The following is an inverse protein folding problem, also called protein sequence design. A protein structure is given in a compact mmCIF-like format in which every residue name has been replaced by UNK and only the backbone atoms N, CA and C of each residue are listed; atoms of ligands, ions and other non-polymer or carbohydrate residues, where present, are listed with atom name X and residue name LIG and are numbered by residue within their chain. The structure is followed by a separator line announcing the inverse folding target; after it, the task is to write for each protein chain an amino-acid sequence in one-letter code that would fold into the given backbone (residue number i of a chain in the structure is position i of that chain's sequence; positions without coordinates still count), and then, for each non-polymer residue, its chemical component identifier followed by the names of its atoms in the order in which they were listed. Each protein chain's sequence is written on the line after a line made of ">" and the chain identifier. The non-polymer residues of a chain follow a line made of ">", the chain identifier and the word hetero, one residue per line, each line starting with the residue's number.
data_IF_190678420262
#
_entry.id   IF_190678420262
#
_cell.length_a   1.000
_cell.length_b   1.000
_cell.length_c   1.000
_cell.angle_alpha   90.00
_cell.angle_beta   90.00
_cell.angle_gamma   90.00
#
_symmetry.space_group_name_H-M   'P 1'
#
loop_
_entity.id
_entity.type
_entity.pdbx_description
1 polymer ?
#
# COMPACT_ATOMS: atom_id res chain seq x y z
N UNK A 1 6.14 6.37 24.00
CA UNK A 1 5.53 7.39 23.99
C UNK A 1 5.47 7.16 22.17
N UNK A 2 4.35 7.10 21.75
CA UNK A 2 3.88 6.76 20.50
C UNK A 2 4.64 7.54 19.16
N UNK A 3 5.54 6.95 18.29
CA UNK A 3 6.11 7.79 17.25
C UNK A 3 5.34 8.20 16.30
N UNK A 4 3.86 8.24 16.02
CA UNK A 4 2.70 7.78 15.39
C UNK A 4 2.37 9.46 15.68
N UNK A 5 1.58 9.42 17.06
CA UNK A 5 1.35 10.30 18.00
C UNK A 5 1.41 11.79 16.95
N UNK A 6 2.86 12.67 17.23
CA UNK A 6 2.88 13.52 16.41
C UNK A 6 2.44 13.50 15.24
N UNK A 7 2.70 12.64 14.18
CA UNK A 7 2.41 13.08 12.62
C UNK A 7 0.66 12.68 12.59
N UNK A 8 -0.06 11.72 13.62
CA UNK A 8 -1.25 11.76 13.13
C UNK A 8 -1.77 13.35 13.96
N UNK A 9 -1.16 13.94 14.84
CA UNK A 9 -2.01 15.60 15.08
C UNK A 9 -1.58 16.71 13.66
N UNK A 10 -0.59 15.94 12.94
CA UNK A 10 -0.30 16.98 12.25
C UNK A 10 -1.44 16.54 10.56
N UNK A 11 -1.56 15.16 10.85
CA UNK A 11 -3.13 15.02 9.53
C UNK A 11 -3.88 15.70 9.91
N UNK A 12 -4.69 15.43 10.97
CA UNK A 12 -5.49 15.79 11.95
C UNK A 12 -5.92 17.34 11.34
N UNK A 13 -4.43 18.02 11.82
CA UNK A 13 -4.88 19.71 11.37
C UNK A 13 -4.71 19.91 9.61
N UNK A 14 -4.08 19.14 9.33
CA UNK A 14 -4.07 19.33 7.44
C UNK A 14 -5.87 19.15 7.38
N UNK A 15 -6.22 17.65 7.52
CA UNK A 15 -7.62 17.86 7.04
C UNK A 15 -8.48 18.92 7.51
N UNK A 16 -8.59 19.23 8.89
CA UNK A 16 -9.29 20.37 9.46
C UNK A 16 -8.91 21.62 8.35
N UNK A 17 -7.87 22.34 7.84
CA UNK A 17 -6.88 23.40 7.15
C UNK A 17 -7.68 23.44 5.99
N UNK A 18 -8.37 21.95 5.75
CA UNK A 18 -9.17 21.63 3.88
C UNK A 18 -10.41 21.56 4.82
N UNK A 19 -11.14 22.06 5.21
CA UNK A 19 -12.50 22.09 5.64
C UNK A 19 -13.34 20.83 5.97
N UNK A 20 -12.72 20.03 6.75
CA UNK A 20 -13.24 18.91 6.72
C UNK A 20 -13.31 18.80 8.68
N UNK A 21 -14.65 18.29 8.90
CA UNK A 21 -15.38 18.74 10.51
C UNK A 21 -14.10 18.11 11.42
N UNK A 22 -14.06 18.87 12.56
CA UNK A 22 -13.01 18.60 13.73
C UNK A 22 -13.64 17.42 14.66
N UNK A 23 -15.32 17.29 14.40
CA UNK A 23 -15.81 16.13 15.29
C UNK A 23 -15.51 14.56 14.11
N UNK A 24 -15.96 15.01 12.92
CA UNK A 24 -15.38 13.53 12.24
C UNK A 24 -14.24 13.15 12.20
N UNK A 25 -13.34 13.96 12.39
CA UNK A 25 -11.52 14.19 12.32
C UNK A 25 -11.16 13.16 13.67
N UNK A 26 -11.35 13.70 15.04
CA UNK A 26 -11.48 13.08 16.04
C UNK A 26 -11.64 11.74 16.25
N UNK A 27 -12.59 11.26 15.51
CA UNK A 27 -13.04 9.57 15.61
C UNK A 27 -12.20 9.08 14.53
N UNK A 28 -11.60 10.13 13.53
CA UNK A 28 -10.70 9.46 12.78
C UNK A 28 -9.36 9.02 13.54
N UNK A 29 -8.58 8.00 12.94
CA UNK A 29 -7.34 7.33 13.90
C UNK A 29 -7.93 7.09 15.52
N UNK A 30 -8.99 6.90 15.48
CA UNK A 30 -9.02 5.78 17.16
C UNK A 30 -8.75 4.79 17.24
N UNK A 31 -8.33 4.06 18.34
CA UNK A 31 -7.43 3.03 18.23
C UNK A 31 -8.82 1.54 17.93
N UNK A 32 -7.95 0.80 17.64
CA UNK A 32 -8.72 -0.51 16.68
C UNK A 32 -9.17 -1.54 18.41
N UNK A 33 -10.17 -1.36 19.05
CA UNK A 33 -10.69 -2.18 19.60
C UNK A 33 -10.59 -4.09 19.38
N UNK A 34 -11.09 -3.96 18.18
CA UNK A 34 -11.51 -5.59 17.53
C UNK A 34 -10.23 -6.17 16.95
N UNK A 35 -9.30 -7.06 17.91
CA UNK A 35 -8.21 -8.05 17.18
C UNK A 35 -8.08 -8.79 16.52
N UNK A 36 -9.71 -8.90 15.79
CA UNK A 36 -9.91 -9.89 14.99
C UNK A 36 -9.63 -9.12 13.37
N UNK A 37 -9.67 -7.99 13.80
CA UNK A 37 -9.29 -7.24 12.26
C UNK A 37 -7.79 -6.80 12.18
N UNK A 38 -7.46 -6.92 13.36
CA UNK A 38 -5.44 -6.70 13.22
C UNK A 38 -4.79 -8.24 12.08
N UNK A 39 -5.96 -9.14 12.30
CA UNK A 39 -5.16 -10.42 11.49
C UNK A 39 -4.86 -10.22 10.08
N UNK A 40 -5.29 -9.02 9.49
CA UNK A 40 -5.20 -8.67 8.25
C UNK A 40 -4.06 -8.41 7.93
N UNK A 41 -3.22 -8.14 9.18
CA UNK A 41 -1.34 -7.71 9.43
C UNK A 41 -0.47 -8.44 9.97
N UNK A 42 -1.25 -9.61 10.87
CA UNK A 42 -0.37 -9.88 11.71
C UNK A 42 -0.51 -11.49 11.79
N UNK A 43 -1.34 -11.78 10.54
CA UNK A 43 -1.53 -13.29 10.16
C UNK A 43 -2.01 -13.34 8.77
N UNK A 44 -1.05 -13.05 7.80
CA UNK A 44 -0.84 -12.83 6.64
C UNK A 44 -1.03 -13.96 5.82
N UNK A 45 -0.78 -15.17 5.96
CA UNK A 45 -0.55 -16.41 5.45
C UNK A 45 -2.14 -17.22 5.03
N UNK A 46 -2.42 -17.51 7.17
CA UNK A 46 -3.91 -17.66 6.83
C UNK A 46 -4.76 -16.82 7.15
N UNK A 47 -4.81 -15.46 7.19
CA UNK A 47 -6.03 -14.99 7.01
C UNK A 47 -6.32 -14.91 5.34
N UNK A 48 -5.27 -14.34 4.49
CA UNK A 48 -5.57 -14.18 3.02
C UNK A 48 -5.98 -15.58 2.42
N UNK A 49 -5.06 -16.59 2.81
CA UNK A 49 -5.57 -17.70 2.21
C UNK A 49 -7.07 -18.32 2.54
N UNK A 50 -7.59 -17.45 3.63
CA UNK A 50 -9.46 -17.88 4.21
C UNK A 50 -9.91 -16.80 3.28
N UNK A 51 -9.44 -15.78 3.29
CA UNK A 51 -10.45 -14.61 2.67
C UNK A 51 -10.45 -14.22 1.39
N UNK A 52 -9.21 -14.74 0.64
CA UNK A 52 -8.90 -14.19 -0.69
C UNK A 52 -10.27 -14.86 -1.58
N UNK A 53 -10.50 -14.39 -2.43
CA UNK A 53 -11.94 -14.48 -3.50
C UNK A 53 -11.18 -14.57 -4.56
N UNK A 54 -9.85 -14.74 -5.30
CA UNK A 54 -8.61 -14.57 -6.11
C UNK A 54 -7.92 -16.10 -5.79
N UNK A 55 -7.34 -16.52 -4.86
CA UNK A 55 -6.58 -18.01 -4.46
C UNK A 55 -7.13 -18.65 -3.79
N UNK A 56 -6.99 -19.98 -3.88
CA UNK A 56 -7.73 -21.71 -3.58
C UNK A 56 -6.08 -21.76 -2.80
N UNK A 57 -6.27 -22.02 -1.69
CA UNK A 57 -5.76 -23.37 -0.71
C UNK A 57 -4.71 -24.16 -1.52
N UNK A 58 -4.96 -25.01 -1.93
CA UNK A 58 -4.87 -26.35 -3.15
C UNK A 58 -3.76 -25.62 -4.41
N UNK A 59 -3.58 -24.55 -4.18
CA UNK A 59 -2.99 -24.23 -5.78
C UNK A 59 -1.59 -23.29 -5.25
N UNK A 60 -1.60 -22.66 -4.14
CA UNK A 60 -0.22 -22.40 -3.45
C UNK A 60 0.34 -20.96 -3.45
N UNK A 61 -0.22 -20.27 -4.34
CA UNK A 61 0.02 -19.19 -4.67
C UNK A 61 0.55 -18.17 -3.33
N UNK A 62 -0.33 -18.22 -2.80
CA UNK A 62 0.18 -17.54 -1.17
C UNK A 62 1.09 -18.12 -0.25
N UNK A 63 1.66 -18.98 -0.31
CA UNK A 63 2.89 -20.08 0.35
C UNK A 63 3.85 -19.05 1.10
N UNK A 64 4.23 -18.01 -0.47
CA UNK A 64 5.11 -17.33 0.14
C UNK A 64 4.84 -16.23 1.35
N UNK A 65 3.76 -16.00 1.62
CA UNK A 65 2.77 -15.12 2.39
C UNK A 65 3.98 -15.64 3.81
N UNK A 66 3.79 -16.65 3.79
CA UNK A 66 4.67 -17.47 5.61
C UNK A 66 5.97 -16.59 5.42
N UNK A 67 6.50 -16.33 4.92
CA UNK A 67 7.74 -15.67 4.87
C UNK A 67 7.79 -14.10 5.53
N UNK A 68 6.47 -13.78 5.02
CA UNK A 68 6.40 -12.09 5.58
C UNK A 68 6.23 -11.86 6.90
N UNK A 69 6.34 -10.40 7.34
CA UNK A 69 5.95 -10.26 8.74
C UNK A 69 5.72 -8.56 8.36
N UNK A 70 4.22 -8.17 8.68
CA UNK A 70 4.56 -6.82 8.83
C UNK A 70 5.13 -6.17 10.18
N UNK A 71 6.02 -5.24 9.78
CA UNK A 71 6.80 -4.76 11.13
C UNK A 71 5.53 -4.34 12.28
N UNK A 72 6.21 -4.59 13.20
CA UNK A 72 5.19 -4.42 14.46
C UNK A 72 4.87 -2.66 14.92
N UNK A 73 6.07 -1.48 14.41
CA UNK A 73 5.61 -0.77 14.57
C UNK A 73 3.97 -0.08 13.91
N UNK A 74 4.18 -0.74 12.60
CA UNK A 74 2.73 -0.30 11.64
C UNK A 74 2.02 -1.38 12.22
N UNK A 75 2.03 -2.55 12.97
CA UNK A 75 0.93 -2.85 13.26
C UNK A 75 0.02 -2.18 15.15
N UNK A 76 1.28 -1.42 15.51
CA UNK A 76 1.19 -0.42 16.31
C UNK A 76 0.20 0.30 15.72
N UNK A 77 0.87 1.36 14.86
CA UNK A 77 -0.29 2.47 14.53
C UNK A 77 -1.43 2.21 13.90
N UNK A 78 -1.70 0.84 13.14
CA UNK A 78 -3.25 0.43 13.16
C UNK A 78 -3.92 0.16 14.38
N UNK A 79 -3.08 -0.32 15.38
CA UNK A 79 -4.16 -0.76 16.52
C UNK A 79 -4.58 0.49 17.28
N UNK A 80 -3.03 1.35 17.64
CA UNK A 80 -3.39 2.94 18.37
C UNK A 80 -4.17 4.13 17.26
N UNK A 81 -4.20 3.70 15.90
CA UNK A 81 -4.53 5.13 15.04
C UNK A 81 -5.00 4.80 13.25
N UNK A 82 -6.03 3.75 13.76
CA UNK A 82 -7.09 3.34 12.72
C UNK A 82 -7.45 4.37 11.70
N UNK A 83 -7.20 4.64 10.41
CA UNK A 83 -7.87 5.56 9.57
C UNK A 83 -9.21 5.10 9.32
N UNK A 84 -10.03 5.59 9.97
CA UNK A 84 -11.45 5.24 10.01
C UNK A 84 -12.00 6.86 8.92
N UNK A 85 -13.24 6.24 7.95
CA UNK A 85 -13.84 7.29 7.25
C UNK A 85 -12.73 8.68 6.95
N UNK A 86 -11.38 8.64 7.02
CA UNK A 86 -10.69 9.83 6.42
C UNK A 86 -11.26 10.10 4.54
N UNK A 87 -10.87 11.27 5.32
CA UNK A 87 -11.21 12.50 3.36
C UNK A 87 -9.26 11.92 2.69
N UNK A 88 -9.69 12.73 1.46
CA UNK A 88 -8.96 12.73 0.75
C UNK A 88 -7.15 13.39 1.10
N UNK A 89 -6.27 13.48 1.40
CA UNK A 89 -5.24 13.33 2.05
C UNK A 89 -4.09 14.37 0.79
N UNK A 90 -3.23 14.80 0.85
CA UNK A 90 -2.23 15.35 -0.04
C UNK A 90 -1.92 14.19 -0.68
N UNK A 91 -1.71 14.44 -2.10
CA UNK A 91 -1.10 13.02 -3.15
C UNK A 91 -2.46 12.75 -3.39
N UNK A 92 -3.81 13.05 -3.41
CA UNK A 92 -4.59 12.71 -3.87
C UNK A 92 -4.87 11.35 -3.12
N UNK A 93 -4.62 10.92 -1.94
CA UNK A 93 -4.76 9.79 -1.38
C UNK A 93 -4.98 9.40 -0.48
N UNK A 94 -6.13 8.16 -0.47
CA UNK A 94 -7.11 7.24 0.68
C UNK A 94 -6.64 6.63 1.31
N UNK A 95 -5.76 7.03 2.75
CA UNK A 95 -5.69 5.73 3.68
C UNK A 95 -6.68 4.94 3.38
N UNK A 96 -6.62 3.39 3.91
CA UNK A 96 -7.51 2.38 4.24
C UNK A 96 -7.49 2.27 5.85
N UNK A 97 -8.58 1.85 6.45
CA UNK A 97 -8.68 1.15 7.31
C UNK A 97 -8.19 -0.15 7.54
N UNK A 98 -9.07 -1.04 8.46
CA UNK A 98 -8.30 -2.60 8.43
C UNK A 98 -9.44 -3.35 7.48
N UNK A 99 -10.35 -2.87 7.83
CA UNK A 99 -11.29 -3.33 6.18
C UNK A 99 -10.87 -3.02 4.48
N UNK A 100 -10.62 -1.77 4.68
CA UNK A 100 -10.48 -1.54 3.01
C UNK A 100 -8.88 -1.74 3.01
N UNK A 101 -8.09 -2.65 3.62
CA UNK A 101 -7.09 -3.48 3.04
C UNK A 101 -7.68 -5.06 3.32
N UNK A 102 -8.62 -4.99 3.95
CA UNK A 102 -9.15 -6.96 3.86
C UNK A 102 -9.27 -6.86 2.14
N UNK A 103 -10.30 -5.68 1.72
CA UNK A 103 -10.84 -5.61 0.87
C UNK A 103 -10.19 -5.66 -0.35
N UNK A 104 -9.06 -4.76 -0.70
CA UNK A 104 -8.04 -4.24 -2.13
C UNK A 104 -7.33 -5.41 -1.87
N UNK A 105 -7.06 -6.04 -0.63
CA UNK A 105 -6.05 -7.59 -0.66
C UNK A 105 -6.82 -8.34 -1.00
N UNK A 106 -7.88 -8.87 -0.90
CA UNK A 106 -9.29 -10.18 -1.21
C UNK A 106 -9.62 -10.17 -2.18
N UNK A 107 -9.67 -8.94 -2.86
CA UNK A 107 -10.93 -9.12 -3.34
C UNK A 107 -10.92 -8.01 -5.12
N UNK A 108 -10.12 -7.15 -4.92
CA UNK A 108 -10.21 -5.59 -5.83
C UNK A 108 -8.37 -5.92 -6.81
N UNK A 109 -8.36 -5.86 -7.75
CA UNK A 109 -7.26 -5.68 -8.68
C UNK A 109 -6.92 -3.62 -8.77
N UNK A 110 -5.30 -4.25 -8.73
CA UNK A 110 -4.57 -5.40 -9.09
C UNK A 110 -4.00 -5.86 -7.54
N UNK A 111 -4.82 -5.02 -5.89
CA UNK A 111 -4.35 -5.24 -4.35
C UNK A 111 -4.49 -7.01 -4.07
N UNK A 112 -5.61 -7.46 -5.06
CA UNK A 112 -5.66 -9.11 -4.33
C UNK A 112 -4.87 -9.60 -5.14
N UNK A 113 -3.85 -9.17 -6.33
CA UNK A 113 -3.08 -9.98 -7.06
C UNK A 113 -1.79 -10.14 -6.58
N UNK A 114 -1.85 -8.58 -6.20
CA UNK A 114 0.19 -8.27 -5.42
C UNK A 114 0.48 -8.94 -4.49
N UNK A 115 -0.65 -9.31 -3.58
CA UNK A 115 -0.39 -10.14 -2.12
C UNK A 115 0.46 -11.30 -2.28
N UNK A 116 0.61 -11.89 -3.00
CA UNK A 116 1.30 -13.03 -3.52
C UNK A 116 2.59 -12.77 -3.56
N UNK A 117 3.25 -11.92 -3.83
CA UNK A 117 4.38 -11.04 -3.98
C UNK A 117 4.64 -10.04 -2.54
N UNK A 118 4.29 -10.08 -2.03
CA UNK A 118 4.29 -9.33 -0.42
C UNK A 118 4.77 -8.30 -0.66
N UNK A 119 3.80 -7.95 -0.96
CA UNK A 119 2.91 -6.17 -1.50
C UNK A 119 1.56 -5.98 -0.78
N UNK A 120 1.38 -5.20 0.31
CA UNK A 120 -0.13 -4.95 0.54
C UNK A 120 -0.68 -3.39 0.32
N UNK A 121 -1.49 -3.88 -0.25
CA UNK A 121 -1.91 -2.32 -0.15
C UNK A 121 -3.06 -1.56 1.10
N UNK A 122 -2.38 -0.76 1.31
CA UNK A 122 -2.89 -0.12 2.29
C UNK A 122 -3.10 1.70 2.36
N UNK A 123 -3.41 1.69 0.99
CA UNK A 123 -3.47 3.07 0.69
C UNK A 123 -4.02 3.14 -0.67
N UNK A 124 -4.89 3.94 -1.25
CA UNK A 124 -5.57 3.89 -2.77
C UNK A 124 -5.33 5.02 -2.96
N UNK A 125 -5.55 5.81 -4.80
CA UNK A 125 -5.22 7.14 -4.99
C UNK A 125 -6.81 7.28 -5.37
N UNK A 126 -7.17 8.85 -5.57
CA UNK A 126 -8.56 8.71 -5.89
C UNK A 126 -8.95 8.00 -7.21
N UNK A 127 -7.97 7.84 -8.69
CA UNK A 127 -8.25 7.34 -9.32
C UNK A 127 -7.80 5.84 -9.22
N UNK A 128 -8.05 5.06 -8.35
CA UNK A 128 -8.47 3.95 -7.56
C UNK A 128 -6.95 2.68 -8.34
N UNK A 129 -5.69 3.86 -7.96
CA UNK A 129 -4.34 3.01 -8.06
C UNK A 129 -4.07 2.65 -6.66
N UNK A 130 -2.95 1.38 -6.62
CA UNK A 130 -2.80 0.95 -5.07
C UNK A 130 -1.32 1.21 -4.78
N UNK A 131 -1.37 2.07 -3.40
CA UNK A 131 0.26 2.58 -2.43
C UNK A 131 0.04 1.04 -2.06
N UNK A 132 1.62 0.51 -1.77
CA UNK A 132 1.60 -0.63 -1.44
C UNK A 132 2.80 -0.56 -0.38
N UNK A 133 2.77 -1.28 0.86
CA UNK A 133 3.77 -2.07 1.55
C UNK A 133 4.68 -3.35 0.76
N UNK A 134 5.95 -2.50 0.58
CA UNK A 134 6.63 -3.93 -0.15
C UNK A 134 7.40 -4.44 0.98
N UNK A 135 7.08 -5.21 1.35
CA UNK A 135 7.97 -6.18 2.59
C UNK A 135 9.17 -7.25 1.79
N UNK A 136 9.33 -6.90 1.03
CA UNK A 136 10.51 -7.37 0.29
C UNK A 136 11.71 -6.83 0.51
N UNK A 137 11.48 -5.38 1.05
CA UNK A 137 12.94 -4.08 1.21
C UNK A 137 12.08 -3.53 2.61
N UNK A 138 13.16 -3.78 3.58
CA UNK A 138 12.91 -3.71 4.94
C UNK A 138 14.14 -2.39 5.26
N UNK A 139 13.74 -1.60 5.36
CA UNK A 139 14.83 -0.42 5.83
C UNK A 139 14.21 0.45 7.03
N UNK A 140 15.69 0.61 7.92
CA UNK A 140 15.39 0.79 9.62
C UNK A 140 13.99 0.19 10.08
N UNK A 141 13.54 -0.71 9.51
CA UNK A 141 12.45 -1.48 10.85
C UNK A 141 11.01 -1.12 10.12
N UNK A 142 10.71 -0.36 8.69
CA UNK A 142 9.67 -0.52 7.84
C UNK A 142 10.06 -0.82 6.69
N UNK A 143 8.73 -0.97 5.55
CA UNK A 143 9.05 -1.42 4.63
C UNK A 143 9.01 0.30 3.90
N UNK A 144 9.65 -0.37 2.60
CA UNK A 144 9.34 1.48 1.61
C UNK A 144 7.91 1.44 0.94
N UNK A 145 7.66 2.31 0.79
CA UNK A 145 6.15 2.14 0.09
C UNK A 145 6.62 2.77 -1.45
N UNK A 146 5.38 1.72 -2.14
CA UNK A 146 5.63 1.88 -3.91
C UNK A 146 4.29 1.97 -4.32
N UNK A 147 4.08 2.64 -5.70
CA UNK A 147 2.91 3.20 -6.39
C UNK A 147 2.42 1.92 -7.45
N UNK A 148 1.90 1.39 -7.47
CA UNK A 148 1.03 0.48 -8.31
C UNK A 148 -0.04 1.14 -9.48
N UNK A 149 0.04 1.24 -10.59
CA UNK A 149 -0.83 1.54 -11.59
C UNK A 149 -1.73 0.29 -11.81
N UNK A 150 -3.27 0.63 -11.42
CA UNK A 150 -3.74 -0.64 -11.80
C UNK A 150 -3.57 -0.84 -13.58
N UNK A 151 -3.16 -0.30 -14.47
CA UNK A 151 -3.71 -0.19 -15.89
C UNK A 151 -1.43 -1.47 -15.96
N UNK A 152 -1.21 -1.18 -15.27
CA UNK A 152 0.10 -2.03 -15.06
C UNK A 152 0.08 -3.43 -15.18
N UNK A 153 -0.76 -4.14 -14.91
CA UNK A 153 -1.30 -5.39 -13.96
C UNK A 153 -2.38 -5.74 -14.99
N UNK A 154 -1.78 -7.52 -15.59
CA UNK A 154 -2.56 -7.78 -15.92
C UNK A 154 -2.81 -9.59 -15.71
N UNK A 155 -3.83 -10.11 -14.63
CA UNK A 155 -3.81 -11.21 -14.33
C UNK A 155 -3.55 -12.16 -15.63
N UNK A 156 -2.46 -13.44 -15.47
CA UNK A 156 -2.13 -14.41 -16.43
C UNK A 156 -3.04 -15.67 -16.00
N UNK A 157 -4.22 -16.08 -16.13
CA UNK A 157 -5.07 -17.25 -15.46
C UNK A 157 -4.33 -18.47 -15.85
N UNK A 158 -3.79 -19.28 -17.02
CA UNK A 158 -2.90 -19.80 -16.61
C UNK A 158 -1.60 -20.47 -16.28
N UNK A 159 -0.73 -19.18 -15.68
CA UNK A 159 0.41 -19.32 -14.97
C UNK A 159 0.20 -18.96 -13.69
N UNK A 160 -1.43 -18.51 -13.56
CA UNK A 160 -1.62 -17.91 -12.31
C UNK A 160 -1.08 -16.53 -11.63
N UNK A 161 0.05 -16.36 -12.31
CA UNK A 161 0.75 -15.18 -12.31
C UNK A 161 0.45 -13.40 -12.89
N UNK A 162 0.50 -12.27 -12.06
CA UNK A 162 0.54 -11.00 -12.90
C UNK A 162 1.62 -10.78 -14.19
N UNK A 163 0.78 -10.57 -15.32
CA UNK A 163 1.85 -9.64 -16.34
C UNK A 163 2.34 -8.02 -15.72
N UNK A 164 3.03 -7.83 -16.64
CA UNK A 164 3.48 -6.42 -15.87
C UNK A 164 3.64 -5.45 -17.10
N UNK A 165 3.02 -4.36 -17.32
CA UNK A 165 3.41 -3.57 -18.58
C UNK A 165 3.57 -2.08 -17.99
N UNK A 166 4.80 -1.68 -18.10
CA UNK A 166 4.74 -0.50 -17.52
C UNK A 166 4.68 0.49 -18.79
N UNK A 167 3.83 1.57 -19.28
CA UNK A 167 3.90 2.36 -20.06
C UNK A 167 4.46 3.74 -19.76
N UNK A 168 5.22 4.42 -19.97
CA UNK A 168 5.94 4.83 -21.32
C UNK A 168 7.18 3.75 -21.82
N UNK A 169 7.31 2.81 -20.90
CA UNK A 169 8.83 2.28 -20.98
C UNK A 169 8.79 0.95 -21.23
N UNK A 170 9.35 0.27 -22.58
CA UNK A 170 9.80 -1.15 -22.98
C UNK A 170 10.46 -1.45 -21.50
N UNK A 171 10.13 -2.79 -21.22
CA UNK A 171 10.47 -3.61 -19.80
C UNK A 171 11.40 -4.90 -21.25
N UNK A 172 12.82 -4.60 -20.24
CA UNK A 172 13.81 -4.92 -20.84
C UNK A 172 13.90 -6.66 -20.47
N UNK A 173 13.06 -7.00 -19.86
CA UNK A 173 12.53 -8.49 -19.77
C UNK A 173 12.02 -8.98 -20.51
N UNK A 174 12.84 -10.56 -21.16
CA UNK A 174 12.15 -11.38 -21.77
C UNK A 174 10.73 -12.10 -21.83
N UNK A 175 10.75 -12.09 -20.13
CA UNK A 175 9.38 -12.03 -19.88
C UNK A 175 8.64 -11.34 -18.90
N UNK A 176 7.04 -11.12 -19.26
CA UNK A 176 6.32 -9.99 -18.77
C UNK A 176 5.79 -10.33 -17.99
N UNK A 177 5.99 -11.30 -16.93
CA UNK A 177 5.68 -12.12 -15.72
C UNK A 177 6.36 -10.83 -14.57
N UNK A 178 5.75 -10.66 -13.95
CA UNK A 178 5.82 -10.10 -12.61
C UNK A 178 6.64 -10.59 -11.52
N UNK A 179 7.69 -10.52 -11.21
CA UNK A 179 8.96 -11.20 -10.59
C UNK A 179 9.58 -10.02 -9.45
N UNK A 180 10.00 -10.78 -8.56
CA UNK A 180 10.84 -9.69 -7.36
C UNK A 180 11.77 -8.77 -8.24
N UNK A 181 12.04 -9.24 -9.33
CA UNK A 181 13.42 -8.41 -9.74
C UNK A 181 12.76 -7.57 -10.25
N UNK A 182 11.78 -7.29 -11.13
CA UNK A 182 10.60 -6.14 -12.15
C UNK A 182 10.02 -5.46 -11.19
N UNK A 183 9.42 -6.04 -10.03
CA UNK A 183 9.30 -5.27 -8.62
C UNK A 183 10.39 -4.24 -8.28
N UNK A 184 11.36 -4.64 -7.90
CA UNK A 184 12.37 -3.76 -7.16
C UNK A 184 12.82 -2.88 -8.39
N UNK A 185 13.26 -3.20 -9.82
CA UNK A 185 13.66 -2.69 -11.04
C UNK A 185 12.21 -1.34 -11.26
N UNK A 186 11.52 -1.51 -11.46
CA UNK A 186 10.32 -0.91 -12.19
C UNK A 186 9.22 -0.07 -11.36
N UNK A 187 8.64 -1.30 -10.61
CA UNK A 187 7.77 -0.09 -9.78
C UNK A 187 8.13 0.72 -8.67
N UNK A 188 7.24 2.16 -9.05
CA UNK A 188 8.04 3.40 -8.32
C UNK A 188 8.20 3.21 -6.80
N UNK A 189 8.98 3.92 -6.35
CA UNK A 189 9.13 3.79 -4.46
C UNK A 189 8.56 5.44 -4.36
N UNK A 190 7.39 6.13 -3.48
CA UNK A 190 7.00 6.49 -3.10
C UNK A 190 7.92 7.34 -2.05
N UNK A 191 8.42 5.96 -1.10
CA UNK A 191 9.02 6.64 -0.20
C UNK A 191 9.68 5.33 0.58
N UNK A 192 10.87 6.02 1.31
CA UNK A 192 12.04 4.93 1.34
C UNK A 192 11.28 4.18 2.66
N UNK A 193 10.37 4.72 3.53
CA UNK A 193 9.63 4.13 5.04
C UNK A 193 8.39 4.27 4.97
N UNK A 194 7.64 3.68 5.60
CA UNK A 194 6.18 4.05 6.17
C UNK A 194 5.68 5.11 6.65
N UNK A 195 6.84 5.34 7.86
CA UNK A 195 7.01 6.89 8.78
C UNK A 195 7.23 8.32 7.51
N UNK A 196 7.91 8.33 6.69
CA UNK A 196 8.29 8.76 5.58
C UNK A 196 6.65 9.12 4.93
N UNK A 197 6.35 8.13 4.61
CA UNK A 197 4.89 8.26 3.51
C UNK A 197 4.07 9.02 4.36
N UNK A 198 3.83 8.55 5.46
CA UNK A 198 2.97 9.37 6.18
C UNK A 198 3.08 10.75 6.56
N UNK A 199 3.96 11.27 6.68
CA UNK A 199 4.69 12.95 6.52
C UNK A 199 3.92 13.35 4.88
N UNK A 200 4.41 13.17 4.31
CA UNK A 200 3.87 13.05 2.65
C UNK A 200 2.58 13.61 2.36
N UNK A 201 1.55 12.83 3.66
CA UNK A 201 -0.01 12.72 3.65
C UNK A 201 -0.32 14.39 3.74
N UNK A 202 0.69 15.17 4.83
CA UNK A 202 0.16 16.57 4.73
C UNK A 202 1.30 17.27 4.99
N UNK A 203 1.97 17.40 3.93
CA UNK A 203 3.04 18.42 3.39
C UNK A 203 2.32 19.46 2.59
N UNK A 204 2.95 20.39 3.02
CA UNK A 204 2.87 22.02 2.24
C UNK A 204 3.32 21.94 0.82
N UNK A 205 4.32 20.82 0.32
CA UNK A 205 4.59 20.22 -1.02
C UNK A 205 3.80 19.75 -1.01
N UNK A 206 2.57 20.23 -2.35
CA UNK A 206 1.35 19.31 -3.20
C UNK A 206 2.61 18.83 -3.92
N UNK A 207 2.02 17.07 -4.11
CA UNK A 207 2.88 16.12 -5.41
C UNK A 207 1.20 15.32 -5.59
N UNK A 208 1.47 14.40 -6.53
CA UNK A 208 0.60 13.92 -6.98
C UNK A 208 0.86 12.34 -6.91
N UNK A 209 0.42 11.30 -6.32
CA UNK A 209 0.60 10.17 -6.59
C UNK A 209 0.60 9.64 -7.86
N UNK A 210 -0.27 10.18 -8.73
CA UNK A 210 -0.46 9.57 -10.13
C UNK A 210 0.69 9.99 -11.22
N UNK A 211 0.94 11.46 -10.62
CA UNK A 211 2.03 12.04 -11.47
C UNK A 211 3.30 11.52 -11.28
N UNK A 212 3.57 10.41 -9.65
CA UNK A 212 4.85 10.74 -8.96
C UNK A 212 5.49 9.54 -10.39
N UNK A 213 5.61 8.68 -11.15
CA UNK A 213 6.47 8.27 -11.94
C UNK A 213 6.67 8.82 -13.40
N UNK A 214 5.97 10.03 -13.15
CA UNK A 214 6.46 10.85 -14.84
C UNK A 214 7.26 11.59 -14.33
N UNK A 215 7.98 11.85 -13.02
CA UNK A 215 8.84 12.51 -12.71
C UNK A 215 9.61 11.51 -12.26
N UNK A 216 9.89 10.74 -12.48
CA UNK A 216 10.61 9.24 -12.44
C UNK A 216 11.72 9.18 -13.57
N UNK A 217 10.81 9.35 -14.88
CA UNK A 217 11.24 9.57 -16.43
C UNK A 217 12.16 10.39 -16.81
N UNK A 218 11.90 11.63 -16.53
CA UNK A 218 12.58 12.60 -16.39
C UNK A 218 13.87 12.76 -15.58
N UNK A 219 14.12 11.88 -14.78
CA UNK A 219 15.54 11.50 -14.09
C UNK A 219 16.02 10.34 -14.36
N UNK A 220 15.49 9.38 -15.19
CA UNK A 220 16.28 8.46 -16.37
C UNK A 220 17.02 8.97 -16.95
N UNK A 221 15.95 10.12 -18.24
CA UNK A 221 16.12 10.47 -19.37
C UNK A 221 17.62 11.57 -19.21
N UNK A 222 18.03 11.51 -17.82
CA UNK A 222 19.14 12.72 -17.98
C UNK A 222 20.71 11.64 -17.26
N UNK A 223 21.05 10.54 -17.67
CA UNK A 223 22.09 9.70 -18.05
C UNK A 223 22.53 9.37 -19.36
#
# INVERSE_FOLDING_TARGET
>A
MDKYKPIISKIQNYLIQNGFDERSIGAAFSPCLDKEKLKVLTDLYDFFNYWSSVFYEEDGELLALKNYKVPKNIISFYENFEPRELGILNGDVCLLDLNGIKEENCDLSPGAYLIQYGLITFATTVGGNVICMDLNTIKNGEPRVVYADKSWFLFNEEERKLEFSFYPFEIEEEDELLTQHIIKKYIPEISSTFTEFLKMLYSEEEWDAEDYYERLGNVKGEL
#
